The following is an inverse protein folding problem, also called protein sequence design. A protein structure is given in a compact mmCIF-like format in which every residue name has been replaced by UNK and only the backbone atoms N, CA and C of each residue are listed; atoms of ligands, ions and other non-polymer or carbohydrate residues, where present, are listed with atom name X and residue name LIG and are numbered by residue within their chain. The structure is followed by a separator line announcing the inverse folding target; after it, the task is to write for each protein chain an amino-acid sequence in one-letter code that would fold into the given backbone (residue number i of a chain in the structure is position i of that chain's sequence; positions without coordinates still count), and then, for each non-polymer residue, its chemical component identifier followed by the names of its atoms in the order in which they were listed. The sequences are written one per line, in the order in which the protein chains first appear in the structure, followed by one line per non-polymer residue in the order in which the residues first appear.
data_IF_956344271968
#
_entry.id   IF_956344271968
#
_cell.length_a   1.000
_cell.length_b   1.000
_cell.length_c   1.000
_cell.angle_alpha   90.00
_cell.angle_beta   90.00
_cell.angle_gamma   90.00
#
_symmetry.space_group_name_H-M   'P 1'
#
loop_
_entity.id
_entity.type
_entity.pdbx_description
1 polymer ?
#
# COMPACT_ATOMS: atom_id res chain seq x y z
N UNK A 1 26.62 -0.86 7.96
CA UNK A 1 25.49 -0.37 7.52
C UNK A 1 26.08 1.07 6.77
N UNK A 2 25.45 1.43 5.56
CA UNK A 2 25.80 2.29 4.76
C UNK A 2 25.56 3.56 5.00
N UNK A 3 26.37 4.62 5.12
CA UNK A 3 25.65 6.38 5.16
C UNK A 3 24.18 6.10 4.29
N UNK A 4 23.17 7.01 5.19
CA UNK A 4 21.42 7.26 4.62
C UNK A 4 22.12 8.49 3.50
N UNK A 5 21.39 8.52 2.22
CA UNK A 5 21.31 9.28 1.32
C UNK A 5 20.04 9.96 1.26
N UNK A 6 19.93 11.21 1.35
CA UNK A 6 18.62 12.28 1.36
C UNK A 6 17.85 11.95 -0.40
N UNK A 7 17.13 11.48 -0.22
CA UNK A 7 16.49 11.89 -2.12
C UNK A 7 15.05 12.85 -1.96
N UNK A 8 15.23 13.74 -2.55
CA UNK A 8 13.45 14.60 -3.21
C UNK A 8 13.37 13.98 -4.50
N UNK A 9 12.11 13.59 -4.81
CA UNK A 9 11.41 13.13 -6.01
C UNK A 9 10.35 14.11 -5.88
N UNK A 10 9.88 14.09 -7.35
CA UNK A 10 8.80 15.14 -7.42
C UNK A 10 7.72 13.79 -7.90
N UNK A 11 6.44 13.59 -7.96
CA UNK A 11 5.64 13.11 -8.22
C UNK A 11 4.30 13.44 -8.36
N UNK A 12 3.48 12.69 -9.44
CA UNK A 12 2.07 13.44 -9.93
C UNK A 12 1.43 12.84 -8.09
N UNK A 13 0.48 13.69 -8.11
CA UNK A 13 -0.06 14.22 -7.07
C UNK A 13 -1.14 12.66 -6.64
N UNK A 14 -2.10 12.07 -7.89
CA UNK A 14 -2.36 10.91 -7.87
C UNK A 14 -1.69 9.73 -7.60
N UNK A 15 -0.07 9.38 -8.38
CA UNK A 15 0.60 8.87 -7.72
C UNK A 15 1.10 8.64 -6.44
N UNK A 16 1.39 10.04 -5.62
CA UNK A 16 1.44 9.74 -4.47
C UNK A 16 0.66 9.53 -3.23
N UNK A 17 -1.19 9.59 -3.83
CA UNK A 17 -2.23 9.49 -3.30
C UNK A 17 -1.93 7.82 -3.35
N UNK A 18 -2.22 6.71 -4.12
CA UNK A 18 -1.96 5.35 -4.47
C UNK A 18 -1.00 5.02 -3.54
N UNK A 19 0.37 5.76 -3.39
CA UNK A 19 1.40 5.21 -2.09
C UNK A 19 0.92 5.77 -1.38
N UNK A 20 0.53 6.67 -0.76
CA UNK A 20 -0.20 7.01 0.63
C UNK A 20 -1.47 5.54 1.31
N UNK A 21 -2.15 5.25 0.29
CA UNK A 21 -3.14 4.37 0.33
C UNK A 21 -2.39 2.89 0.78
N UNK A 22 -1.39 2.59 -0.44
CA UNK A 22 -0.88 1.46 -0.24
C UNK A 22 0.32 1.45 1.08
N UNK A 23 0.75 2.30 1.26
CA UNK A 23 1.77 2.70 3.03
C UNK A 23 0.82 2.16 3.80
N UNK A 24 -0.43 3.15 3.91
CA UNK A 24 -1.12 2.62 5.23
C UNK A 24 -1.97 1.65 5.13
N UNK A 25 -2.49 0.63 3.99
CA UNK A 25 -2.62 -0.91 4.39
C UNK A 25 -1.82 -1.39 4.65
N UNK A 26 0.06 -1.31 4.07
CA UNK A 26 1.04 -2.16 4.99
C UNK A 26 0.98 -1.70 6.20
N UNK A 27 0.45 -0.55 6.64
CA UNK A 27 0.86 0.13 8.12
C UNK A 27 2.77 0.24 8.18
N UNK A 28 3.14 0.55 6.76
CA UNK A 28 4.87 1.04 6.97
C UNK A 28 4.35 2.43 6.51
N UNK A 29 5.88 3.12 6.62
CA UNK A 29 5.98 4.48 5.91
C UNK A 29 5.86 4.63 4.25
N UNK A 30 5.32 5.46 4.00
CA UNK A 30 5.73 5.70 2.26
C UNK A 30 7.01 5.80 2.13
N UNK A 31 8.18 6.25 2.83
CA UNK A 31 9.37 6.28 2.38
C UNK A 31 10.30 4.54 2.65
N UNK A 32 9.62 3.92 3.77
CA UNK A 32 9.93 2.62 3.79
C UNK A 32 9.35 1.68 2.63
N UNK A 33 8.12 2.20 2.30
CA UNK A 33 7.43 1.04 0.99
C UNK A 33 7.99 1.66 -0.19
N UNK A 34 8.26 2.73 -0.13
CA UNK A 34 8.74 3.32 -1.71
C UNK A 34 10.45 2.90 -1.87
N UNK A 35 11.03 2.72 -0.96
CA UNK A 35 12.55 2.12 -0.62
C UNK A 35 12.23 0.37 -1.24
N UNK A 36 11.36 -0.26 -0.19
CA UNK A 36 11.39 -1.65 -0.96
C UNK A 36 11.46 -1.67 -2.42
N UNK A 37 10.33 -0.46 -2.76
CA UNK A 37 9.60 -0.89 -4.16
C UNK A 37 10.88 -0.82 -4.88
N UNK A 38 11.95 0.25 -4.97
CA UNK A 38 13.23 0.16 -5.21
C UNK A 38 14.50 -0.93 -5.14
N UNK A 39 13.72 -1.56 -4.14
CA UNK A 39 14.97 -2.56 -3.94
C UNK A 39 14.23 -3.48 -4.61
N UNK A 40 12.91 -4.35 -4.88
CA UNK A 40 12.33 -5.06 -5.66
C UNK A 40 12.70 -4.60 -7.28
N UNK A 41 12.81 -3.35 -7.81
CA UNK A 41 13.19 -3.43 -9.19
C UNK A 41 14.63 -3.60 -9.35
N UNK A 42 15.20 -3.42 -8.45
CA UNK A 42 16.94 -3.36 -8.30
C UNK A 42 17.08 -5.21 -8.65
N UNK A 43 16.12 -5.87 -8.05
CA UNK A 43 16.42 -7.30 -7.87
C UNK A 43 15.63 -8.52 -9.72
N UNK A 44 14.78 -7.19 -10.72
CA UNK A 44 14.98 -7.94 -11.77
C UNK A 44 12.95 -8.50 -11.99
N UNK A 45 12.50 -7.79 -10.40
CA UNK A 45 10.97 -7.38 -10.81
C UNK A 45 10.06 -8.22 -11.78
N UNK A 46 10.54 -9.37 -11.35
CA UNK A 46 9.75 -10.28 -12.32
C UNK A 46 7.97 -10.22 -11.62
N UNK A 47 6.64 -9.72 -12.40
CA UNK A 47 5.47 -9.34 -12.02
C UNK A 47 4.55 -10.13 -10.82
N UNK A 48 5.18 -11.54 -11.09
CA UNK A 48 4.36 -12.48 -9.99
C UNK A 48 5.40 -12.50 -9.31
N UNK A 49 6.65 -12.26 -8.59
CA UNK A 49 7.11 -12.17 -7.33
C UNK A 49 6.79 -10.86 -7.03
N UNK A 50 6.56 -9.23 -7.53
CA UNK A 50 6.05 -7.91 -6.72
C UNK A 50 4.81 -8.76 -6.72
N UNK A 51 3.90 -8.93 -7.16
CA UNK A 51 2.72 -9.39 -6.82
C UNK A 51 2.43 -10.29 -5.39
N UNK A 52 3.42 -11.65 -5.56
CA UNK A 52 3.39 -12.13 -4.16
C UNK A 52 4.17 -11.84 -2.82
N UNK A 53 5.44 -11.55 -3.17
CA UNK A 53 6.02 -10.45 -1.87
C UNK A 53 5.21 -9.23 -1.25
N UNK A 54 4.90 -8.57 -2.22
CA UNK A 54 3.55 -7.00 -1.66
C UNK A 54 2.67 -7.30 -0.98
N UNK A 55 1.86 -8.51 -1.75
CA UNK A 55 0.40 -9.16 -1.17
C UNK A 55 0.75 -9.84 -0.34
N UNK A 56 1.66 -9.98 0.74
CA UNK A 56 2.20 -11.33 1.95
C UNK A 56 2.08 -10.31 3.07
N UNK A 57 0.81 -10.84 4.06
CA UNK A 57 0.82 -10.45 5.10
C UNK A 57 -0.29 -8.86 4.84
N UNK A 58 -1.25 -8.86 3.89
CA UNK A 58 -1.87 -7.25 3.83
C UNK A 58 -3.23 -7.75 3.07
N UNK A 59 -4.15 -7.31 2.97
CA UNK A 59 -5.26 -7.21 1.67
C UNK A 59 -3.96 -7.52 0.15
N UNK A 60 -4.72 -8.08 -0.12
CA UNK A 60 -4.09 -8.61 -1.55
C UNK A 60 -4.53 -7.75 -2.70
N UNK A 61 -3.96 -6.49 -3.28
CA UNK A 61 -4.44 -5.67 -4.33
C UNK A 61 -5.90 -5.67 -4.86
N UNK A 62 -6.35 -4.77 -4.07
CA UNK A 62 -7.80 -4.54 -4.46
C UNK A 62 -8.13 -3.53 -5.67
N UNK A 63 -9.26 -3.40 -6.20
CA UNK A 63 -9.62 -2.74 -7.00
C UNK A 63 -10.08 -1.03 -7.14
N UNK A 64 -10.71 -1.42 -5.53
CA UNK A 64 -10.78 0.05 -4.79
C UNK A 64 -10.25 0.11 -3.77
N UNK A 65 -9.86 1.06 -2.87
CA UNK A 65 -9.14 1.65 -1.61
C UNK A 65 -10.25 2.67 -1.53
N UNK A 66 -10.77 2.81 -0.25
CA UNK A 66 -11.38 3.98 0.31
C UNK A 66 -10.51 4.11 1.92
N UNK A 67 -9.87 5.35 2.05
CA UNK A 67 -9.47 5.97 3.54
C UNK A 67 -10.18 7.18 3.44
N UNK A 68 -10.59 6.44 4.77
CA UNK A 68 -11.73 7.92 5.43
C UNK A 68 -10.71 8.50 6.88
N UNK A 69 -10.61 9.81 6.80
CA UNK A 69 -9.73 10.39 8.26
C UNK A 69 -11.12 10.76 8.74
N UNK A 70 -11.23 10.73 10.17
CA UNK A 70 -12.29 11.25 10.91
C UNK A 70 -11.37 12.18 12.22
N UNK A 71 -11.39 13.37 12.00
CA UNK A 71 -11.33 14.34 13.54
C UNK A 71 -12.49 14.88 13.84
N UNK A 72 -12.31 14.22 15.35
CA UNK A 72 -13.20 14.57 16.18
C UNK A 72 -12.64 15.64 17.45
N UNK A 73 -12.73 17.04 16.92
CA UNK A 73 -12.61 18.06 17.52
C UNK A 73 -12.82 18.20 19.13
N UNK A 74 -14.25 17.41 19.85
CA UNK A 74 -14.72 17.72 20.37
C UNK A 74 -14.32 16.81 21.19
N UNK A 75 -14.14 15.49 21.20
CA UNK A 75 -12.95 14.52 21.60
C UNK A 75 -11.58 14.37 21.36
N UNK A 76 -11.35 15.33 21.32
CA UNK A 76 -10.01 15.08 20.53
C UNK A 76 -9.32 13.93 19.61
N UNK A 77 -10.12 13.30 18.55
CA UNK A 77 -10.17 11.64 18.32
C UNK A 77 -9.87 12.22 17.13
N UNK A 78 -8.37 11.30 16.66
CA UNK A 78 -8.22 11.46 15.19
C UNK A 78 -8.54 9.86 14.81
N UNK A 79 -9.47 9.33 14.13
CA UNK A 79 -9.34 8.22 13.69
C UNK A 79 -9.67 7.84 12.28
N UNK A 80 -9.19 6.53 11.83
CA UNK A 80 -8.78 6.37 10.66
C UNK A 80 -9.10 4.97 9.89
N UNK A 81 -9.87 5.20 8.68
CA UNK A 81 -10.41 3.51 8.39
C UNK A 81 -10.32 3.17 7.38
N UNK A 82 -9.40 2.10 6.82
CA UNK A 82 -9.30 2.03 5.07
C UNK A 82 -10.38 0.57 4.97
N UNK A 83 -10.69 0.75 4.32
CA UNK A 83 -12.10 0.17 3.43
C UNK A 83 -11.23 -0.76 2.19
N UNK A 84 -11.51 -1.68 1.91
CA UNK A 84 -11.37 -2.16 0.05
C UNK A 84 -11.89 -3.28 -0.13
N UNK A 85 -12.11 -3.17 -1.71
CA UNK A 85 -13.47 -3.78 -2.10
C UNK A 85 -12.53 -4.89 -3.40
N UNK A 86 -12.59 -5.69 -3.19
CA UNK A 86 -13.45 -6.88 -2.78
C UNK A 86 -13.11 -6.83 -1.37
N UNK A 87 -14.10 -7.63 -0.28
CA UNK A 87 -13.24 -7.64 1.10
C UNK A 87 -12.45 -8.69 1.44
N UNK A 88 -11.04 -8.72 1.74
CA UNK A 88 -9.87 -9.87 1.64
C UNK A 88 -10.27 -10.78 2.77
N UNK A 89 -10.81 -10.48 3.76
CA UNK A 89 -11.93 -11.60 4.72
C UNK A 89 -12.44 -12.79 4.27
N UNK A 90 -13.11 -12.51 2.69
CA UNK A 90 -14.45 -13.15 2.28
C UNK A 90 -13.26 -14.27 1.30
N UNK A 91 -13.54 -15.54 1.51
CA UNK A 91 -12.54 -16.62 1.79
C UNK A 91 -12.90 -17.10 -0.42
N UNK A 92 -13.34 -15.82 -0.95
CA UNK A 92 -13.68 -15.81 -2.28
C UNK A 92 -12.75 -14.81 -3.15
N UNK A 93 -11.24 -14.75 -3.24
CA UNK A 93 -10.46 -13.75 -3.95
C UNK A 93 -10.94 -14.06 -5.05
N UNK A 94 -11.01 -12.71 -6.56
CA UNK A 94 -11.50 -12.78 -7.80
C UNK A 94 -10.42 -12.81 -8.72
N UNK A 95 -8.97 -13.28 -8.02
CA UNK A 95 -8.24 -13.79 -8.93
C UNK A 95 -8.03 -15.51 -8.81
N UNK A 96 -8.79 -16.27 -8.56
CA UNK A 96 -8.56 -17.68 -8.34
C UNK A 96 -9.81 -18.11 -9.03
N UNK A 97 -10.87 -17.67 -9.84
CA UNK A 97 -12.32 -17.63 -10.72
C UNK A 97 -11.23 -17.98 -12.14
N UNK A 98 -10.55 -18.95 -12.25
CA UNK A 98 -10.38 -19.72 -13.58
C UNK A 98 -11.52 -20.63 -13.73
N UNK A 99 -12.36 -20.22 -15.28
CA UNK A 99 -13.61 -21.57 -15.77
C UNK A 99 -12.67 -22.71 -15.45
#
# INVERSE_FOLDING_TARGET
MGKMKKLSIRVHTGVWATLSVLAAAHGVSRCYLFNYMLWLEELGGKEDFFVKSFNRGVPSFHWTYKMTWKIDRRQNLISRELQFEPNPMTNKYPYYVKE
#
